data_IF_757189445766
#
_entry.id   IF_757189445766
#
_cell.length_a   1.000
_cell.length_b   1.000
_cell.length_c   1.000
_cell.angle_alpha   90.00
_cell.angle_beta   90.00
_cell.angle_gamma   90.00
#
_symmetry.space_group_name_H-M   'P 1'
#
loop_
_entity.id
_entity.type
_entity.pdbx_description
1 polymer ?
#
# COMPACT_ATOMS: atom_id res chain seq x y z
N UNK A 1 12.03 3.19 -14.45
CA UNK A 1 10.97 3.90 -14.95
C UNK A 1 9.91 3.14 -15.38
N UNK A 2 9.59 1.89 -15.00
CA UNK A 2 8.25 1.18 -15.98
C UNK A 2 7.32 0.92 -14.86
N UNK A 3 8.02 0.48 -13.58
CA UNK A 3 7.22 -0.26 -12.62
C UNK A 3 5.81 0.24 -11.97
N UNK A 4 5.38 1.17 -12.30
CA UNK A 4 4.08 2.18 -12.05
C UNK A 4 3.13 2.05 -13.41
N UNK A 5 3.91 1.21 -14.35
CA UNK A 5 2.79 1.74 -15.79
C UNK A 5 2.16 0.34 -15.84
N UNK A 6 0.69 0.25 -15.78
CA UNK A 6 -0.21 -0.79 -15.42
C UNK A 6 -0.56 -0.89 -13.58
N UNK A 7 0.50 0.05 -13.04
CA UNK A 7 -0.32 -0.04 -11.71
C UNK A 7 -1.57 0.83 -11.56
N UNK A 8 -2.77 0.25 -10.67
CA UNK A 8 -3.74 1.69 -10.63
C UNK A 8 -3.79 2.25 -9.47
N UNK A 9 -3.56 3.24 -8.65
CA UNK A 9 -3.64 3.89 -7.74
C UNK A 9 -4.89 3.84 -6.69
N UNK A 10 -4.81 3.41 -5.47
CA UNK A 10 -6.40 3.66 -4.87
C UNK A 10 -6.06 4.74 -3.27
N UNK A 11 -5.13 4.54 -2.83
CA UNK A 11 -4.47 5.44 -2.10
C UNK A 11 -3.71 6.17 -1.76
N UNK A 12 -3.44 7.64 -1.47
CA UNK A 12 -2.14 8.46 -1.86
C UNK A 12 -2.29 9.09 -0.11
N UNK A 13 -1.20 8.89 0.59
CA UNK A 13 -0.94 9.04 2.01
C UNK A 13 0.19 10.88 1.76
N UNK A 14 0.00 11.93 1.74
CA UNK A 14 0.46 12.86 1.57
C UNK A 14 0.12 13.86 3.05
N UNK A 15 1.19 14.66 3.53
CA UNK A 15 1.45 15.22 4.25
C UNK A 15 1.87 16.52 3.36
N UNK A 16 1.85 17.43 4.21
CA UNK A 16 2.25 19.29 3.77
C UNK A 16 4.13 19.11 3.02
N UNK A 17 4.51 18.25 3.27
CA UNK A 17 6.17 18.45 2.64
C UNK A 17 5.83 18.25 1.35
N UNK A 18 6.86 18.61 0.09
CA UNK A 18 7.46 17.89 -1.10
C UNK A 18 8.59 16.71 -1.14
N UNK A 19 8.33 16.25 0.31
CA UNK A 19 9.50 14.89 0.43
C UNK A 19 8.81 13.33 -0.12
N UNK A 20 7.87 13.39 -1.23
CA UNK A 20 7.21 12.18 -1.57
C UNK A 20 5.83 12.02 -0.80
N UNK A 21 4.90 11.21 -1.66
CA UNK A 21 4.17 10.48 -0.78
C UNK A 21 4.15 8.91 -0.99
N UNK A 22 3.71 8.30 0.10
CA UNK A 22 3.24 6.84 0.28
C UNK A 22 2.31 6.47 -0.51
N UNK A 23 2.01 5.42 -1.48
CA UNK A 23 0.83 5.15 -1.98
C UNK A 23 0.77 3.48 -1.85
N UNK A 24 -0.61 3.36 -2.37
CA UNK A 24 -1.03 1.70 -2.25
C UNK A 24 -1.74 1.77 -4.06
N UNK A 25 -1.26 0.92 -4.36
CA UNK A 25 -1.68 0.43 -5.97
C UNK A 25 -2.32 -0.96 -5.90
N UNK A 26 -2.93 -1.60 -6.59
CA UNK A 26 -3.49 -2.82 -7.49
C UNK A 26 -2.91 -2.86 -9.12
N UNK A 27 -1.74 -3.96 -8.97
CA UNK A 27 -1.49 -3.87 -10.49
C UNK A 27 -2.44 -5.37 -11.46
N UNK A 28 -3.02 -4.91 -11.98
CA UNK A 28 -4.36 -6.04 -12.33
C UNK A 28 -3.49 -7.30 -13.03
N UNK A 29 -2.32 -6.76 -13.41
CA UNK A 29 -1.91 -8.12 -14.53
C UNK A 29 -0.59 -8.48 -13.61
N UNK A 30 -0.21 -8.22 -12.38
CA UNK A 30 1.08 -8.73 -11.76
C UNK A 30 0.25 -10.25 -11.35
N UNK A 31 1.42 -11.22 -10.81
CA UNK A 31 1.07 -11.93 -9.86
C UNK A 31 0.28 -12.03 -8.89
N UNK A 32 -0.39 -13.28 -9.12
CA UNK A 32 -1.49 -13.36 -8.00
C UNK A 32 -1.05 -13.22 -6.31
N UNK A 33 0.12 -13.46 -6.41
CA UNK A 33 0.48 -13.03 -5.06
C UNK A 33 1.81 -11.92 -4.98
N UNK A 34 1.79 -10.96 -5.93
CA UNK A 34 2.42 -9.90 -5.90
C UNK A 34 1.72 -8.44 -6.31
N UNK A 35 0.04 -8.95 -6.54
CA UNK A 35 -0.70 -8.06 -6.48
C UNK A 35 -1.15 -6.56 -6.05
N UNK A 36 -0.90 -6.24 -5.00
CA UNK A 36 -1.05 -5.13 -4.02
C UNK A 36 0.46 -4.76 -3.93
N UNK A 37 0.60 -3.02 -4.27
CA UNK A 37 2.03 -2.58 -3.81
C UNK A 37 1.16 -1.85 -2.86
N UNK A 38 2.48 -1.22 -1.63
CA UNK A 38 2.43 0.04 -0.65
C UNK A 38 4.06 0.59 -1.11
N UNK A 39 4.02 1.82 -1.31
CA UNK A 39 5.33 2.49 -1.46
C UNK A 39 5.38 3.27 -0.24
N UNK A 40 6.53 3.92 0.24
CA UNK A 40 6.40 4.37 0.79
C UNK A 40 8.01 5.77 0.51
N UNK A 41 7.74 7.20 0.90
CA UNK A 41 8.47 8.31 0.82
C UNK A 41 9.83 7.88 0.59
N UNK A 42 10.63 7.18 1.24
CA UNK A 42 11.92 6.53 1.23
C UNK A 42 12.26 5.69 0.07
N UNK A 43 11.41 5.16 -0.99
CA UNK A 43 11.86 4.21 -1.72
C UNK A 43 11.71 2.76 -1.79
N UNK A 44 11.36 2.56 -0.27
CA UNK A 44 10.81 1.06 0.12
C UNK A 44 9.38 0.46 -0.71
N UNK A 45 9.22 -0.66 -0.57
CA UNK A 45 8.26 -1.28 -1.35
C UNK A 45 7.88 -2.30 -0.43
N UNK A 46 6.81 -2.43 -0.28
CA UNK A 46 6.02 -4.07 0.21
C UNK A 46 5.02 -4.27 -0.97
N UNK A 47 5.09 -5.74 -0.92
CA UNK A 47 4.07 -6.32 -2.72
C UNK A 47 3.60 -7.56 -1.62
N UNK A 48 2.33 -7.69 -1.91
CA UNK A 48 1.78 -8.53 -1.15
C UNK A 48 0.85 -9.46 -2.14
N UNK A 49 0.18 -10.53 -2.05
CA UNK A 49 -1.31 -11.12 -2.64
C UNK A 49 -2.09 -10.47 -2.47
N UNK A 50 -3.50 -10.37 -2.82
CA UNK A 50 -4.60 -9.74 -2.49
C UNK A 50 -5.57 -10.70 -1.50
N UNK A 51 -4.92 -11.74 -1.17
CA UNK A 51 -5.67 -12.38 0.25
C UNK A 51 -4.77 -11.84 1.81
N UNK A 52 -3.27 -11.25 1.16
CA UNK A 52 -2.79 -11.21 2.82
C UNK A 52 -3.36 -9.80 2.60
N UNK A 53 -3.55 -8.90 1.67
CA UNK A 53 -4.01 -7.27 1.82
C UNK A 53 -5.31 -7.76 2.58
N UNK A 54 -6.29 -8.32 1.98
CA UNK A 54 -7.65 -8.56 2.58
C UNK A 54 -7.38 -8.99 4.58
N UNK A 55 -6.84 -10.18 4.50
CA UNK A 55 -6.16 -10.47 6.07
C UNK A 55 -5.60 -8.91 6.92
N UNK A 56 -4.91 -7.96 6.34
CA UNK A 56 -4.37 -7.22 6.93
C UNK A 56 -5.40 -5.73 6.81
N UNK A 57 -6.79 -5.34 6.14
CA UNK A 57 -7.71 -4.90 5.88
C UNK A 57 -8.83 -5.16 7.10
N UNK A 58 -9.38 -6.64 7.20
CA UNK A 58 -9.89 -7.46 7.96
C UNK A 58 -9.36 -6.77 9.79
N UNK A 59 -8.00 -6.83 10.06
CA UNK A 59 -7.45 -6.41 11.00
C UNK A 59 -7.25 -5.50 11.82
N UNK A 60 -7.34 -4.27 10.14
CA UNK A 60 -7.37 -2.93 10.71
C UNK A 60 -8.80 -2.24 11.28
N UNK A 61 -9.60 -3.03 10.22
CA UNK A 61 -10.97 -3.09 10.80
C UNK A 61 -11.51 -3.28 12.01
N UNK A 62 -10.71 -4.34 12.85
CA UNK A 62 -11.44 -4.85 13.83
C UNK A 62 -10.76 -3.76 14.93
N UNK A 63 -9.45 -2.98 14.45
CA UNK A 63 -9.33 -1.98 15.15
C UNK A 63 -7.77 -2.16 15.91
N UNK A 64 -7.24 -3.67 15.41
CA UNK A 64 -5.93 -4.07 15.72
C UNK A 64 -4.52 -3.12 15.65
N UNK A 65 -4.57 -2.20 14.62
CA UNK A 65 -3.76 -0.89 14.27
C UNK A 65 -3.82 0.21 15.31
N UNK A 66 -5.05 0.54 15.61
CA UNK A 66 -5.75 1.84 16.51
C UNK A 66 -4.26 2.49 17.46
N UNK A 67 -3.89 1.28 17.99
CA UNK A 67 -2.51 1.72 19.31
C UNK A 67 -1.47 1.93 18.79
N UNK A 68 -0.84 1.74 17.28
CA UNK A 68 -0.06 2.21 16.64
C UNK A 68 -0.31 3.95 16.29
N UNK A 69 -1.14 3.97 15.49
CA UNK A 69 -1.86 5.01 15.40
C UNK A 69 -1.84 6.38 16.36
N UNK A 70 -2.11 6.18 17.62
CA UNK A 70 -1.75 7.59 19.00
C UNK A 70 -0.50 7.17 19.46
N UNK A 71 0.39 6.76 19.20
CA UNK A 71 1.82 6.64 19.91
C UNK A 71 2.73 7.59 19.31
#
# INVERSE_FOLDING_TARGET
>A
MNEINGLEPLVTFCGECNCGCPQLFVGPSAPAERRVLLTDDFGQRIQMSAEQFSSLVTEAKAGKLDGIVTA
#
